data_IF_894598204593
#
_entry.id   IF_894598204593
#
_cell.length_a   1.000
_cell.length_b   1.000
_cell.length_c   1.000
_cell.angle_alpha   90.00
_cell.angle_beta   90.00
_cell.angle_gamma   90.00
#
_symmetry.space_group_name_H-M   'P 1'
#
loop_
_entity.id
_entity.type
_entity.pdbx_description
1 polymer ?
#
# COMPACT_ATOMS: atom_id res chain seq x y z
N UNK A 1 -32.28 -81.40 0.37
CA UNK A 1 -32.92 -80.14 1.26
C UNK A 1 -32.11 -79.53 2.15
N UNK A 2 -32.15 -77.85 1.57
CA UNK A 2 -30.90 -76.96 1.85
C UNK A 2 -31.58 -76.25 3.02
N UNK A 3 -30.55 -75.97 4.19
CA UNK A 3 -30.85 -74.74 4.87
C UNK A 3 -30.17 -73.71 4.97
N UNK A 4 -30.74 -72.62 4.41
CA UNK A 4 -29.66 -71.65 3.90
C UNK A 4 -30.13 -70.60 5.76
N UNK A 5 -29.00 -70.34 5.54
CA UNK A 5 -28.97 -69.55 7.01
C UNK A 5 -28.76 -68.11 6.84
N UNK A 6 -29.78 -66.90 7.15
CA UNK A 6 -29.84 -65.91 7.18
C UNK A 6 -28.66 -64.89 8.23
N UNK A 7 -28.04 -64.40 7.01
CA UNK A 7 -27.43 -63.51 8.00
C UNK A 7 -28.11 -61.78 8.11
N UNK A 8 -28.37 -61.66 9.51
CA UNK A 8 -28.78 -60.17 10.00
C UNK A 8 -27.49 -59.33 9.58
N UNK A 9 -26.92 -58.27 9.10
CA UNK A 9 -26.48 -57.15 8.93
C UNK A 9 -27.11 -55.87 10.06
N UNK A 10 -26.51 -56.04 11.31
CA UNK A 10 -26.41 -55.03 12.20
C UNK A 10 -25.70 -53.54 11.45
N UNK A 11 -26.21 -52.64 10.73
CA UNK A 11 -25.28 -51.78 10.69
C UNK A 11 -25.49 -50.27 11.54
N UNK A 12 -24.22 -50.39 12.67
CA UNK A 12 -24.55 -49.18 13.72
C UNK A 12 -24.15 -47.70 12.97
N UNK A 13 -25.13 -47.06 12.84
CA UNK A 13 -24.73 -45.48 11.85
C UNK A 13 -24.18 -44.67 13.36
N UNK A 14 -23.15 -44.71 13.90
CA UNK A 14 -22.23 -43.79 14.41
C UNK A 14 -22.54 -42.42 14.09
N UNK A 15 -23.35 -41.38 14.55
CA UNK A 15 -23.57 -40.11 14.43
C UNK A 15 -22.27 -39.14 14.76
N UNK A 16 -21.38 -39.04 14.03
CA UNK A 16 -20.18 -38.43 14.31
C UNK A 16 -21.19 -36.94 14.22
N UNK A 17 -20.91 -36.33 15.80
CA UNK A 17 -21.44 -34.80 15.87
C UNK A 17 -20.09 -34.28 14.89
N UNK A 18 -20.41 -33.65 13.80
CA UNK A 18 -19.46 -33.14 13.42
C UNK A 18 -19.58 -31.20 14.01
N UNK A 19 -18.06 -31.38 15.44
CA UNK A 19 -17.98 -30.04 15.89
C UNK A 19 -17.83 -29.11 14.61
N UNK A 20 -18.42 -28.07 14.54
CA UNK A 20 -18.33 -27.12 13.48
C UNK A 20 -17.08 -26.11 13.95
N UNK A 21 -15.63 -27.12 13.38
CA UNK A 21 -14.21 -26.49 12.92
C UNK A 21 -14.84 -25.09 12.80
N UNK A 22 -16.09 -24.15 12.88
CA UNK A 22 -15.56 -22.70 12.13
C UNK A 22 -13.95 -22.30 12.40
N UNK A 23 -13.26 -21.87 11.38
CA UNK A 23 -12.02 -21.36 11.70
C UNK A 23 -12.37 -19.84 12.25
N UNK A 24 -11.22 -19.30 12.84
CA UNK A 24 -11.25 -18.14 13.74
C UNK A 24 -12.07 -17.15 12.77
N UNK A 25 -12.78 -16.42 13.05
CA UNK A 25 -13.30 -15.34 12.39
C UNK A 25 -12.18 -14.94 11.43
N UNK A 26 -12.59 -13.91 10.12
CA UNK A 26 -11.16 -13.38 9.80
C UNK A 26 -11.51 -12.11 9.30
N UNK A 27 -10.48 -11.22 8.98
CA UNK A 27 -10.70 -9.82 8.18
C UNK A 27 -9.38 -9.47 7.11
N UNK A 28 -9.98 -9.41 5.92
CA UNK A 28 -9.07 -9.41 4.88
C UNK A 28 -9.10 -7.87 4.09
N UNK A 29 -7.68 -7.54 4.00
CA UNK A 29 -7.34 -5.90 3.85
C UNK A 29 -6.48 -6.03 2.63
N UNK A 30 -7.70 -5.32 1.86
CA UNK A 30 -6.23 -4.37 0.31
C UNK A 30 -5.72 -3.36 0.59
N UNK A 31 -4.46 -3.48 0.78
CA UNK A 31 -3.96 -2.04 1.34
C UNK A 31 -2.89 -1.72 -0.06
N UNK A 32 -2.61 -0.29 -0.09
CA UNK A 32 -1.31 0.15 -0.59
C UNK A 32 -0.10 -0.42 -0.31
N UNK A 33 1.19 -0.46 -1.42
CA UNK A 33 1.70 -1.20 -0.84
C UNK A 33 2.74 -0.53 -0.07
N UNK A 34 2.39 0.87 0.26
CA UNK A 34 3.56 1.86 1.14
C UNK A 34 2.96 1.71 2.71
N UNK A 35 2.20 1.08 2.83
CA UNK A 35 1.11 0.87 4.24
C UNK A 35 1.63 -0.74 4.78
N UNK A 36 2.52 -1.60 3.89
CA UNK A 36 2.72 -3.09 4.31
C UNK A 36 3.41 -3.55 5.39
N UNK A 37 4.44 -2.35 6.10
CA UNK A 37 4.74 -2.58 7.58
C UNK A 37 3.98 -1.93 8.83
N UNK A 38 3.69 -0.96 8.19
CA UNK A 38 2.44 -0.67 9.72
C UNK A 38 1.22 -1.09 9.86
N UNK A 39 0.34 -2.05 8.89
CA UNK A 39 -0.81 -2.88 8.54
C UNK A 39 -0.24 -3.48 9.35
N UNK A 40 0.51 -4.47 8.57
CA UNK A 40 1.13 -6.01 9.23
C UNK A 40 1.52 -5.99 10.88
N UNK A 41 2.14 -4.92 11.12
CA UNK A 41 2.22 -4.86 12.69
C UNK A 41 1.07 -4.99 13.35
N UNK A 42 0.17 -3.76 12.88
CA UNK A 42 -1.68 -3.45 13.50
C UNK A 42 -1.91 -4.96 13.44
N UNK A 43 -2.25 -5.65 12.13
CA UNK A 43 -3.20 -6.68 12.31
C UNK A 43 -2.04 -7.83 12.75
N UNK A 44 -1.35 -7.89 13.46
CA UNK A 44 -0.42 -9.35 14.29
C UNK A 44 -0.82 -8.80 16.14
N UNK A 45 -0.88 -7.23 16.17
CA UNK A 45 -1.45 -6.92 17.39
C UNK A 45 -3.07 -7.22 17.72
N UNK A 46 -3.94 -6.40 16.75
CA UNK A 46 -4.89 -7.00 16.93
C UNK A 46 -5.14 -8.84 16.90
N UNK A 47 -4.82 -9.59 15.74
CA UNK A 47 -5.07 -10.68 15.92
C UNK A 47 -5.22 -11.60 17.49
N UNK A 48 -3.69 -10.80 17.97
CA UNK A 48 -3.43 -11.10 19.21
C UNK A 48 -4.57 -11.09 20.04
N UNK A 49 -5.33 -9.75 20.39
CA UNK A 49 -6.23 -9.19 20.90
C UNK A 49 -6.93 -9.90 21.20
N UNK A 50 -7.91 -10.00 19.65
CA UNK A 50 -8.94 -10.62 19.50
C UNK A 50 -9.57 -12.15 18.97
N UNK A 51 -8.34 -12.65 19.17
CA UNK A 51 -8.82 -13.91 18.65
C UNK A 51 -9.05 -14.15 17.23
N UNK A 52 -8.56 -13.01 16.19
CA UNK A 52 -9.30 -13.32 15.07
C UNK A 52 -8.36 -13.52 14.05
N UNK A 53 -8.26 -13.33 12.65
CA UNK A 53 -7.24 -13.44 12.05
C UNK A 53 -7.49 -12.58 10.59
N UNK A 54 -6.31 -11.23 10.87
CA UNK A 54 -6.04 -10.39 9.95
C UNK A 54 -5.14 -10.91 8.81
N UNK A 55 -5.61 -10.68 7.81
CA UNK A 55 -4.86 -10.62 7.06
C UNK A 55 -4.52 -9.76 5.85
N UNK A 56 -3.56 -8.96 5.00
CA UNK A 56 -3.41 -8.15 4.49
C UNK A 56 -2.43 -8.42 2.55
N UNK A 57 -3.44 -8.06 1.69
CA UNK A 57 -2.94 -8.17 0.46
C UNK A 57 -2.12 -6.62 0.12
N UNK A 58 -1.32 -6.56 -0.67
CA UNK A 58 -0.14 -5.05 -0.71
C UNK A 58 -0.02 -4.73 -2.22
N UNK A 59 -0.82 -3.77 -2.78
CA UNK A 59 -0.12 -3.64 -4.07
C UNK A 59 -0.33 -2.33 -4.51
N UNK A 60 -0.37 -2.02 -5.41
CA UNK A 60 -0.62 -0.16 -5.85
C UNK A 60 -2.42 0.19 -5.89
N UNK A 61 -2.59 1.04 -5.40
CA UNK A 61 -3.77 1.23 -4.80
C UNK A 61 -5.19 1.37 -5.80
N UNK A 62 -4.58 1.42 -7.44
CA UNK A 62 -5.08 1.26 -8.38
C UNK A 62 -5.95 -0.45 -8.63
N UNK A 63 -4.46 -0.99 -8.64
CA UNK A 63 -4.96 -3.03 -8.52
C UNK A 63 -5.37 -3.13 -7.53
N UNK A 64 -5.34 -2.55 -6.22
CA UNK A 64 -6.27 -3.30 -5.38
C UNK A 64 -7.98 -2.50 -5.08
N UNK A 65 -8.28 -1.23 -5.76
CA UNK A 65 -9.56 -1.00 -6.02
C UNK A 65 -10.12 -1.76 -7.27
N UNK A 66 -9.54 -1.97 -8.33
CA UNK A 66 -9.95 -3.07 -9.38
C UNK A 66 -10.17 -4.35 -9.20
N UNK A 67 -9.75 -5.02 -7.91
CA UNK A 67 -10.06 -6.45 -7.35
C UNK A 67 -11.19 -6.18 -6.69
N UNK A 68 -11.16 -4.88 -5.98
CA UNK A 68 -12.94 -4.87 -5.41
C UNK A 68 -13.64 -4.96 -6.47
N UNK A 69 -13.75 -3.57 -7.57
CA UNK A 69 -14.43 -3.82 -8.56
C UNK A 69 -14.91 -4.82 -9.35
N UNK A 70 -13.70 -5.97 -9.55
CA UNK A 70 -14.00 -7.32 -10.22
C UNK A 70 -14.48 -8.12 -9.22
N UNK A 71 -15.15 -7.88 -8.02
CA UNK A 71 -15.35 -8.47 -6.99
C UNK A 71 -14.68 -9.66 -6.37
N UNK A 72 -13.56 -9.36 -6.40
CA UNK A 72 -12.48 -10.25 -4.85
C UNK A 72 -12.90 -9.46 -3.53
N UNK A 73 -13.74 -10.74 -2.84
CA UNK A 73 -13.69 -10.77 -1.15
C UNK A 73 -12.72 -9.59 -0.87
N UNK A 74 -13.24 -9.00 -0.24
CA UNK A 74 -12.18 -7.76 1.02
C UNK A 74 -13.19 -7.29 2.14
N UNK A 75 -12.60 -7.15 3.06
CA UNK A 75 -13.60 -6.35 4.21
C UNK A 75 -13.02 -4.86 4.50
N UNK A 76 -11.78 -4.44 4.19
CA UNK A 76 -11.03 -3.31 4.61
C UNK A 76 -10.38 -2.71 3.09
N UNK A 77 -10.39 -1.77 2.54
CA UNK A 77 -9.83 -0.96 1.54
C UNK A 77 -8.55 0.12 2.31
N UNK A 78 -7.61 -0.01 2.07
CA UNK A 78 -7.09 1.30 2.08
C UNK A 78 -6.26 2.00 1.27
N UNK A 79 -6.30 3.01 0.72
CA UNK A 79 -6.14 3.57 -0.56
C UNK A 79 -4.64 5.13 0.26
N UNK A 80 -4.11 4.60 -1.20
CA UNK A 80 -3.23 6.29 -0.90
C UNK A 80 -3.37 7.47 -1.60
N UNK A 81 -4.48 7.20 -2.30
CA UNK A 81 -5.20 8.58 -3.23
C UNK A 81 -6.89 8.46 -3.36
N UNK A 82 -7.51 10.02 -3.22
CA UNK A 82 -8.62 10.19 -2.69
C UNK A 82 -9.51 9.02 -4.33
N UNK A 83 -8.99 9.30 -5.22
CA UNK A 83 -9.47 8.96 -6.96
C UNK A 83 -10.25 7.62 -6.55
N UNK A 84 -9.56 6.75 -5.81
CA UNK A 84 -10.13 5.48 -6.22
C UNK A 84 -11.13 5.12 -5.00
N UNK A 85 -10.60 5.46 -3.94
CA UNK A 85 -11.83 5.66 -2.85
C UNK A 85 -12.82 6.55 -3.48
N UNK A 86 -13.04 7.38 -3.67
CA UNK A 86 -13.89 8.13 -5.00
C UNK A 86 -14.89 7.38 -5.67
N UNK A 87 -14.08 6.23 -6.66
CA UNK A 87 -14.66 5.27 -7.30
C UNK A 87 -15.47 4.40 -6.90
N UNK A 88 -15.02 3.64 -5.94
CA UNK A 88 -15.53 2.49 -4.70
C UNK A 88 -16.92 2.96 -4.23
N UNK A 89 -16.40 4.43 -3.83
CA UNK A 89 -17.75 4.99 -3.13
C UNK A 89 -18.85 5.14 -4.29
N UNK A 90 -18.87 5.67 -5.23
CA UNK A 90 -19.80 6.06 -6.41
C UNK A 90 -20.30 4.35 -6.96
N UNK A 91 -19.68 3.45 -6.97
CA UNK A 91 -20.13 2.04 -7.22
C UNK A 91 -21.05 1.93 -5.95
N UNK A 92 -21.12 1.85 -4.96
CA UNK A 92 -21.82 1.19 -3.33
C UNK A 92 -20.82 0.12 -2.97
N UNK A 93 -19.27 0.15 -3.34
CA UNK A 93 -18.72 -1.26 -2.62
C UNK A 93 -18.15 -1.03 -1.55
N UNK A 94 -18.35 0.71 -0.93
CA UNK A 94 -17.28 0.94 0.38
C UNK A 94 -18.69 1.25 1.36
N UNK A 95 -18.62 1.21 2.86
CA UNK A 95 -19.38 1.93 3.65
C UNK A 95 -18.74 3.23 3.77
N UNK A 96 -20.17 3.80 3.43
CA UNK A 96 -19.54 5.64 3.02
C UNK A 96 -19.32 6.25 5.08
N UNK A 97 -20.08 5.49 6.05
CA UNK A 97 -19.89 6.11 6.90
C UNK A 97 -19.00 5.09 8.04
N UNK A 98 -17.95 4.15 7.04
CA UNK A 98 -17.00 4.15 7.47
C UNK A 98 -15.64 4.74 7.50
N UNK A 99 -15.90 5.77 5.77
CA UNK A 99 -14.87 5.93 5.32
C UNK A 99 -14.29 7.41 6.75
N UNK A 100 -12.29 6.92 6.33
CA UNK A 100 -11.68 7.82 7.55
C UNK A 100 -10.67 8.16 6.57
N UNK A 101 -10.50 9.31 7.37
CA UNK A 101 -8.57 9.07 6.87
C UNK A 101 -7.59 9.29 8.19
N UNK A 102 -6.72 8.35 7.51
CA UNK A 102 -5.89 7.80 8.81
C UNK A 102 -4.74 7.95 8.91
N UNK A 103 -4.05 8.53 8.01
CA UNK A 103 -2.45 9.19 7.78
C UNK A 103 -2.25 9.67 6.23
N UNK A 104 -0.89 10.89 6.66
CA UNK A 104 -0.93 11.31 5.54
C UNK A 104 0.79 10.90 5.55
N UNK A 105 1.62 11.31 4.17
CA UNK A 105 2.83 10.96 3.64
C UNK A 105 3.31 12.36 3.05
N UNK A 106 4.43 11.76 2.75
CA UNK A 106 5.30 13.37 1.65
C UNK A 106 6.35 12.43 0.95
N UNK A 107 6.74 12.92 0.00
CA UNK A 107 7.53 12.36 -1.17
C UNK A 107 8.73 12.65 -0.82
N UNK A 108 9.90 11.64 -1.51
CA UNK A 108 11.12 12.18 -0.93
C UNK A 108 12.05 11.45 -2.28
N UNK A 109 13.23 11.79 -2.73
CA UNK A 109 13.58 11.86 -3.94
C UNK A 109 15.38 10.51 -3.53
N UNK A 110 15.72 9.36 -3.79
CA UNK A 110 16.40 8.11 -3.17
C UNK A 110 16.95 7.84 -4.37
N UNK A 111 18.16 7.38 -3.65
CA UNK A 111 19.34 6.98 -4.16
C UNK A 111 19.09 5.41 -3.11
N UNK A 112 20.40 4.26 -4.20
CA UNK A 112 20.32 3.00 -3.18
C UNK A 112 21.57 3.65 -2.28
N UNK A 113 22.06 3.30 -1.20
CA UNK A 113 22.80 3.01 -0.02
C UNK A 113 24.52 2.24 -0.84
N UNK A 114 24.03 1.64 -1.30
CA UNK A 114 25.30 0.94 -2.04
C UNK A 114 25.83 0.81 -2.99
N UNK A 115 24.93 2.18 -4.07
CA UNK A 115 24.85 2.03 -5.45
C UNK A 115 25.88 2.94 -5.78
N UNK A 116 26.74 2.79 -7.77
CA UNK A 116 27.93 3.95 -7.66
C UNK A 116 27.58 5.04 -7.48
N UNK A 117 26.24 5.78 -7.60
CA UNK A 117 25.76 6.78 -7.33
C UNK A 117 26.82 7.61 -5.66
N UNK A 118 26.55 6.97 -5.25
CA UNK A 118 27.67 7.50 -3.70
C UNK A 118 28.92 7.96 -4.29
N UNK A 119 29.22 7.31 -4.99
CA UNK A 119 30.98 7.68 -5.17
C UNK A 119 31.20 9.46 -5.86
N UNK A 120 29.88 10.34 -6.18
CA UNK A 120 30.33 11.12 -6.89
C UNK A 120 29.34 12.02 -5.60
N UNK A 121 29.65 13.38 -5.36
CA UNK A 121 28.74 14.01 -4.91
C UNK A 121 27.44 14.31 -5.77
N UNK A 122 25.92 14.41 -5.42
CA UNK A 122 25.01 15.39 -5.84
C UNK A 122 25.20 16.35 -5.44
N UNK A 123 25.82 17.63 -6.11
CA UNK A 123 26.24 18.55 -5.61
C UNK A 123 24.87 19.87 -6.33
N UNK A 124 23.86 19.10 -6.87
CA UNK A 124 22.65 20.02 -7.06
C UNK A 124 21.87 20.79 -5.63
N UNK A 125 21.50 21.77 -6.17
CA UNK A 125 20.38 22.40 -4.70
C UNK A 125 19.09 22.48 -5.63
N UNK A 126 18.37 21.89 -4.54
CA UNK A 126 16.79 22.50 -5.14
C UNK A 126 16.44 20.48 -4.91
N UNK A 127 15.07 20.66 -5.71
CA UNK A 127 14.46 19.07 -6.53
C UNK A 127 14.95 19.05 -7.52
N UNK A 128 14.98 19.85 -8.72
CA UNK A 128 14.97 20.47 -9.74
C UNK A 128 16.60 19.54 -10.58
N UNK A 129 17.45 20.45 -9.87
CA UNK A 129 18.79 20.28 -10.10
C UNK A 129 19.55 18.49 -9.61
N UNK A 130 18.60 17.95 -8.47
CA UNK A 130 18.75 16.66 -8.03
C UNK A 130 18.29 15.95 -8.89
N UNK A 131 16.98 16.17 -9.50
CA UNK A 131 16.55 15.51 -10.70
C UNK A 131 16.70 15.61 -12.03
N UNK A 132 17.56 16.75 -12.46
CA UNK A 132 18.52 16.40 -14.07
C UNK A 132 19.67 16.19 -13.75
N UNK A 133 20.70 16.40 -12.11
CA UNK A 133 21.99 15.71 -12.41
C UNK A 133 21.68 14.04 -12.20
N UNK A 134 20.79 13.52 -11.71
CA UNK A 134 20.41 11.94 -11.81
C UNK A 134 19.99 11.68 -12.90
N UNK A 135 19.09 12.38 -13.97
CA UNK A 135 18.36 11.84 -15.08
C UNK A 135 19.75 11.86 -15.74
N UNK A 136 20.89 12.69 -16.15
CA UNK A 136 21.92 12.16 -16.97
C UNK A 136 22.53 11.36 -16.54
N UNK A 137 22.88 11.05 -15.40
CA UNK A 137 24.06 9.90 -14.65
C UNK A 137 23.14 8.60 -14.62
N UNK A 138 22.06 8.30 -14.40
CA UNK A 138 21.38 6.90 -14.63
C UNK A 138 20.04 6.71 -14.80
N UNK A 139 19.53 5.97 -14.83
CA UNK A 139 17.97 5.49 -14.79
C UNK A 139 17.18 5.57 -13.91
N UNK A 140 16.30 6.66 -14.22
CA UNK A 140 15.12 7.01 -12.79
C UNK A 140 14.38 5.48 -13.14
N UNK A 141 13.72 5.66 -11.83
CA UNK A 141 12.66 4.93 -11.42
C UNK A 141 11.77 5.51 -10.87
N UNK A 142 10.55 5.35 -11.35
CA UNK A 142 9.41 5.86 -10.87
C UNK A 142 7.87 5.16 -11.27
N UNK A 143 6.75 5.55 -9.93
CA UNK A 143 5.55 4.60 -10.19
C UNK A 143 5.07 4.89 -11.63
N UNK A 144 4.44 4.50 -12.15
CA UNK A 144 3.47 4.58 -13.57
C UNK A 144 2.29 5.50 -13.10
N UNK A 145 2.64 6.74 -13.98
CA UNK A 145 1.20 7.72 -13.64
C UNK A 145 -0.15 6.91 -13.90
N UNK A 146 -0.46 6.09 -14.75
CA UNK A 146 -1.20 5.83 -15.09
C UNK A 146 -2.14 4.53 -14.12
N UNK A 147 -1.62 4.09 -13.37
CA UNK A 147 -2.07 3.06 -12.50
C UNK A 147 -1.28 3.11 -11.19
N UNK A 148 -0.43 4.20 -10.60
CA UNK A 148 0.13 4.11 -9.21
C UNK A 148 -0.04 5.75 -8.63
N UNK A 149 -0.48 6.03 -7.64
CA UNK A 149 -0.68 7.08 -6.68
C UNK A 149 1.00 7.77 -6.81
N UNK A 150 1.46 6.68 -6.15
CA UNK A 150 3.21 7.27 -6.06
C UNK A 150 3.44 8.30 -7.81
N UNK A 151 3.01 7.50 -8.80
CA UNK A 151 3.28 7.94 -9.90
C UNK A 151 2.72 9.04 -9.69
N UNK A 152 1.40 9.29 -10.09
CA UNK A 152 0.46 10.52 -10.25
C UNK A 152 1.22 11.72 -9.07
N UNK A 153 1.44 11.39 -7.74
CA UNK A 153 1.98 12.66 -7.10
C UNK A 153 3.33 13.36 -7.25
N UNK A 154 4.34 12.37 -8.06
CA UNK A 154 5.79 12.07 -8.19
C UNK A 154 5.53 13.30 -9.92
N UNK A 155 4.54 13.08 -10.56
CA UNK A 155 4.03 13.45 -11.98
C UNK A 155 4.32 15.01 -12.04
N UNK A 156 2.71 15.10 -11.07
CA UNK A 156 2.41 16.41 -10.12
C UNK A 156 3.73 17.25 -9.83
N UNK A 157 4.35 16.58 -9.44
CA UNK A 157 5.37 17.35 -8.25
C UNK A 157 6.63 18.08 -9.51
N UNK A 158 6.84 17.23 -9.98
CA UNK A 158 7.49 17.50 -11.03
C UNK A 158 7.06 18.26 -12.07
N UNK A 159 5.71 18.32 -12.64
CA UNK A 159 5.19 19.12 -14.37
C UNK A 159 4.87 20.47 -12.84
N UNK A 160 4.87 20.52 -11.82
CA UNK A 160 4.94 21.70 -11.22
C UNK A 160 6.22 22.60 -10.84
N UNK A 161 6.72 21.94 -10.78
CA UNK A 161 8.88 22.58 -11.13
C UNK A 161 8.90 22.64 -12.85
N UNK A 162 8.31 22.21 -13.47
CA UNK A 162 8.26 22.22 -14.68
C UNK A 162 7.83 23.86 -15.31
N UNK A 163 6.11 24.26 -14.64
CA UNK A 163 5.34 25.06 -14.24
C UNK A 163 6.24 26.69 -14.19
N UNK A 164 6.90 26.49 -12.66
CA UNK A 164 7.69 27.47 -11.92
C UNK A 164 9.01 27.63 -12.42
N UNK A 165 9.73 26.99 -13.01
CA UNK A 165 10.86 27.02 -13.79
C UNK A 165 11.17 27.44 -15.10
N UNK A 166 10.03 27.29 -16.04
CA UNK A 166 9.75 27.08 -17.64
C UNK A 166 11.10 25.64 -17.99
N UNK A 167 10.42 24.61 -17.24
CA UNK A 167 11.47 23.70 -17.97
C UNK A 167 10.79 22.81 -18.31
N UNK A 168 11.34 21.26 -19.17
CA UNK A 168 10.76 20.08 -19.85
C UNK A 168 11.48 18.80 -18.72
N UNK A 169 11.28 18.76 -17.45
CA UNK A 169 11.94 17.56 -16.96
C UNK A 169 10.99 16.63 -16.41
N UNK A 170 10.15 16.81 -16.54
CA UNK A 170 9.04 15.70 -16.96
C UNK A 170 9.12 14.94 -17.73
N UNK A 171 9.21 15.28 -18.81
CA UNK A 171 9.00 14.92 -20.33
C UNK A 171 10.26 13.94 -20.72
N UNK A 172 11.65 14.67 -20.09
CA UNK A 172 12.92 14.04 -20.40
C UNK A 172 13.54 13.12 -19.66
N UNK A 173 12.83 12.99 -18.07
CA UNK A 173 13.20 11.60 -17.44
C UNK A 173 12.06 11.06 -17.89
N UNK A 174 10.29 10.98 -17.79
CA UNK A 174 9.68 10.12 -18.29
C UNK A 174 9.86 9.10 -19.31
N UNK A 175 10.76 9.74 -20.62
CA UNK A 175 11.05 9.01 -21.41
C UNK A 175 12.07 7.76 -21.40
N UNK A 176 12.72 8.35 -20.14
CA UNK A 176 14.06 7.12 -20.04
C UNK A 176 13.62 6.25 -18.27
N UNK A 177 12.47 6.36 -18.02
CA UNK A 177 12.29 6.02 -16.55
C UNK A 177 11.63 4.32 -16.49
N UNK A 178 11.78 3.86 -15.60
CA UNK A 178 11.60 2.28 -15.34
C UNK A 178 10.09 2.63 -14.53
N UNK A 179 9.23 2.65 -15.41
CA UNK A 179 7.66 2.55 -14.39
C UNK A 179 7.22 1.66 -13.95
N UNK A 180 7.04 1.99 -12.49
CA UNK A 180 6.98 0.81 -11.28
C UNK A 180 5.48 0.42 -11.29
N UNK A 181 5.48 -0.63 -10.80
CA UNK A 181 3.87 -0.98 -10.38
C UNK A 181 3.25 -0.79 -9.51
N UNK A 182 3.74 -0.73 -8.11
CA UNK A 182 3.49 -0.21 -7.14
C UNK A 182 4.82 0.70 -6.53
N UNK A 183 4.88 1.84 -4.85
CA UNK A 183 5.57 1.84 -4.26
C UNK A 183 6.83 1.38 -3.80
N UNK A 184 6.43 -0.35 -3.03
CA UNK A 184 7.28 -0.95 -2.87
C UNK A 184 8.32 -1.60 -4.03
N UNK A 185 7.74 -1.55 -5.84
CA UNK A 185 8.53 -2.33 -6.42
C UNK A 185 9.58 -0.95 -7.08
N UNK A 186 8.93 0.38 -6.71
CA UNK A 186 9.99 1.11 -6.84
C UNK A 186 10.92 1.45 -6.02
N UNK A 187 11.13 1.06 -4.65
CA UNK A 187 11.63 1.63 -4.13
C UNK A 187 12.66 0.23 -3.75
N UNK A 188 12.62 -0.88 -4.21
CA UNK A 188 13.34 -2.13 -4.81
C UNK A 188 13.97 -1.69 -5.82
N UNK A 189 13.29 -1.37 -6.80
CA UNK A 189 14.49 -0.96 -7.89
C UNK A 189 15.32 -0.07 -7.95
N UNK A 190 15.17 1.05 -6.64
CA UNK A 190 16.14 1.68 -6.87
C UNK A 190 17.64 1.12 -5.61
N UNK A 191 16.67 0.79 -4.74
CA UNK A 191 17.46 -0.41 -3.58
C UNK A 191 18.98 -1.16 -4.34
N UNK A 192 18.66 -1.45 -5.33
CA UNK A 192 19.33 -2.82 -6.47
C UNK A 192 20.48 -1.35 -6.46
N UNK A 193 20.87 -0.32 -6.83
CA UNK A 193 21.62 0.42 -6.99
C UNK A 193 21.81 1.31 -8.33
N UNK A 194 20.97 0.60 -9.31
CA UNK A 194 20.91 0.81 -10.55
C UNK A 194 20.35 2.03 -11.22
N UNK A 195 19.68 2.28 -10.21
CA UNK A 195 18.76 3.71 -10.25
C UNK A 195 18.45 4.71 -9.30
N UNK A 196 17.66 5.81 -9.79
CA UNK A 196 17.24 6.72 -8.17
C UNK A 196 15.51 7.64 -8.77
N UNK A 197 15.06 7.43 -8.05
CA UNK A 197 13.66 8.19 -7.52
C UNK A 197 13.08 8.25 -6.82
N UNK A 198 11.84 8.64 -6.89
CA UNK A 198 10.73 9.22 -6.03
C UNK A 198 10.37 8.12 -5.37
N UNK A 199 10.03 8.36 -3.99
CA UNK A 199 9.26 7.27 -2.95
C UNK A 199 8.22 8.11 -2.18
N UNK A 200 7.43 7.24 -1.45
CA UNK A 200 7.34 7.81 -0.39
C UNK A 200 8.21 8.11 1.18
N UNK A 201 8.28 8.55 1.78
CA UNK A 201 9.07 8.86 3.05
C UNK A 201 9.12 7.98 4.28
N UNK A 202 7.91 7.33 4.17
CA UNK A 202 7.34 6.31 4.90
C UNK A 202 7.93 4.86 4.43
N UNK A 203 8.45 4.91 2.95
CA UNK A 203 9.18 3.29 2.29
C UNK A 203 10.90 3.95 2.97
N UNK A 204 11.01 5.22 2.66
CA UNK A 204 12.13 5.52 2.63
C UNK A 204 13.15 5.18 4.29
N UNK A 205 12.13 5.69 5.36
CA UNK A 205 11.99 5.98 6.93
C UNK A 205 12.88 4.54 7.48
N UNK A 206 14.29 4.57 7.55
CA UNK A 206 14.79 3.74 8.41
C UNK A 206 15.23 2.35 7.56
N UNK A 207 15.24 2.72 6.36
CA UNK A 207 15.63 1.67 4.96
C UNK A 207 16.94 2.05 4.92
N UNK A 208 18.27 1.10 5.89
CA UNK A 208 19.96 1.44 5.47
C UNK A 208 20.23 1.01 3.85
N UNK A 209 19.53 0.35 2.92
CA UNK A 209 19.33 0.15 1.71
C UNK A 209 19.30 1.65 1.10
N UNK A 210 18.90 2.59 1.48
CA UNK A 210 18.41 3.69 0.55
C UNK A 210 18.76 5.03 1.47
N UNK A 211 19.14 6.24 0.39
CA UNK A 211 19.47 7.60 1.18
C UNK A 211 18.52 8.26 0.75
N UNK A 212 18.19 9.17 1.19
CA UNK A 212 17.14 10.56 0.60
C UNK A 212 18.31 11.81 0.58
N UNK A 213 17.89 11.73 -0.71
CA UNK A 213 18.69 13.00 -1.47
C UNK A 213 17.95 14.56 -1.33
N UNK A 214 16.65 14.33 -1.08
CA UNK A 214 15.73 15.59 -1.11
C UNK A 214 14.71 15.13 -0.26
N UNK A 215 13.63 15.98 0.40
CA UNK A 215 12.31 16.06 0.53
C UNK A 215 11.19 16.74 -0.46
N UNK A 216 10.87 16.68 -1.00
CA UNK A 216 9.61 16.99 -2.14
C UNK A 216 9.04 18.37 -1.28
N UNK A 217 8.88 19.54 -1.75
CA UNK A 217 7.88 20.38 -0.71
C UNK A 217 6.70 19.67 -1.33
N UNK A 218 5.61 19.78 -0.06
CA UNK A 218 4.54 19.35 -0.45
C UNK A 218 3.64 20.73 -1.18
N UNK A 219 4.30 21.87 -1.55
CA UNK A 219 3.25 22.91 -2.89
C UNK A 219 3.50 22.23 -4.10
N UNK A 220 3.98 21.50 -4.35
CA UNK A 220 4.60 20.42 -5.36
C UNK A 220 3.49 19.68 -6.47
N UNK A 221 2.97 18.99 -4.86
CA UNK A 221 1.54 18.18 -5.36
C UNK A 221 0.43 18.19 -4.51
N UNK A 222 -0.76 17.86 -4.56
CA UNK A 222 -1.80 17.22 -3.92
C UNK A 222 -1.21 16.72 -2.38
N UNK A 223 -2.32 16.85 -1.21
CA UNK A 223 -1.84 16.15 0.00
C UNK A 223 -2.10 14.43 -0.24
N UNK A 224 -1.14 13.49 0.43
CA UNK A 224 -0.92 12.32 0.10
C UNK A 224 -1.65 12.17 1.43
N UNK A 225 -2.78 11.55 1.08
CA UNK A 225 -3.79 10.99 2.17
C UNK A 225 -4.14 9.76 2.22
N UNK A 226 -3.93 9.02 3.53
CA UNK A 226 -4.42 7.57 3.11
C UNK A 226 -5.88 7.33 3.51
N UNK A 227 -7.06 6.98 2.93
CA UNK A 227 -8.19 6.92 3.40
C UNK A 227 -8.35 5.38 3.68
N UNK A 228 -9.36 4.81 4.36
CA UNK A 228 -9.66 3.60 4.61
C UNK A 228 -11.03 3.50 4.85
N UNK A 229 -11.90 2.52 4.41
CA UNK A 229 -13.21 2.05 4.48
C UNK A 229 -13.22 0.82 4.63
N UNK A 230 -14.52 0.32 5.29
CA UNK A 230 -14.88 -1.09 5.39
C UNK A 230 -15.53 -0.89 3.71
N UNK A 231 -15.33 -2.39 2.98
CA UNK A 231 -15.85 -2.61 1.98
C UNK A 231 -17.45 -3.42 2.22
N UNK A 232 -18.21 -2.88 1.45
CA UNK A 232 -19.45 -3.78 1.25
C UNK A 232 -20.02 -5.53 1.34
N UNK A 233 -20.09 -5.76 2.71
CA UNK A 233 -20.14 -7.24 2.40
C UNK A 233 -20.52 -8.06 4.03
N UNK A 234 -20.62 -8.86 4.23
CA UNK A 234 -21.21 -9.77 4.93
C UNK A 234 -20.62 -9.42 6.31
N UNK A 235 -19.09 -9.56 6.18
CA UNK A 235 -18.23 -9.28 7.46
C UNK A 235 -18.07 -7.76 8.13
N UNK A 236 -18.87 -6.62 7.62
CA UNK A 236 -18.62 -5.28 8.26
C UNK A 236 -18.50 -5.16 9.69
N UNK A 237 -18.93 -5.95 10.58
CA UNK A 237 -19.32 -5.78 12.01
C UNK A 237 -17.65 -6.27 12.27
N UNK A 238 -16.66 -7.05 11.89
CA UNK A 238 -15.09 -7.36 12.46
C UNK A 238 -14.56 -6.16 11.72
N UNK A 239 -14.79 -5.58 10.11
CA UNK A 239 -14.27 -4.87 9.63
C UNK A 239 -14.13 -3.77 10.37
N UNK A 240 -15.31 -2.97 10.60
CA UNK A 240 -15.62 -2.01 11.40
C UNK A 240 -15.01 -1.57 12.15
N UNK A 241 -14.88 -2.98 13.58
CA UNK A 241 -13.44 -3.39 14.57
C UNK A 241 -12.36 -3.57 14.34
N UNK A 242 -11.94 -3.51 13.51
CA UNK A 242 -10.18 -3.35 13.17
C UNK A 242 -10.22 -1.96 12.75
N UNK A 243 -10.77 -1.64 11.65
CA UNK A 243 -10.73 -0.06 11.22
C UNK A 243 -11.26 0.84 12.82
N UNK A 244 -11.96 0.82 13.78
CA UNK A 244 -11.33 1.42 14.88
C UNK A 244 -10.67 1.30 15.63
N UNK A 245 -9.64 -0.09 15.49
CA UNK A 245 -8.95 0.18 16.44
C UNK A 245 -7.23 0.28 15.70
N UNK A 246 -7.24 0.91 14.72
CA UNK A 246 -6.12 1.11 13.75
C UNK A 246 -6.42 2.53 13.86
N UNK A 247 -7.65 3.42 14.14
CA UNK A 247 -7.60 4.60 14.34
C UNK A 247 -6.74 5.08 16.03
N UNK A 248 -6.93 4.26 16.88
CA UNK A 248 -6.52 4.73 18.18
C UNK A 248 -5.33 5.12 18.52
N UNK A 249 -5.16 5.94 19.32
CA UNK A 249 -3.55 6.79 19.70
C UNK A 249 -2.77 5.58 19.57
N UNK A 250 -2.90 4.60 20.18
CA UNK A 250 -1.35 3.39 20.26
C UNK A 250 -1.14 2.97 19.08
N UNK A 251 -2.64 2.61 18.23
CA UNK A 251 -2.47 2.29 16.86
C UNK A 251 -1.80 3.11 15.53
N UNK A 252 -2.06 5.01 16.22
CA UNK A 252 -1.33 5.78 15.21
C UNK A 252 0.10 5.86 15.87
N UNK A 253 -0.05 5.52 17.08
CA UNK A 253 1.58 6.02 17.16
C UNK A 253 2.67 4.75 16.23
N UNK A 254 2.23 3.63 15.86
CA UNK A 254 2.42 2.31 14.61
C UNK A 254 2.86 2.97 13.62
N UNK A 255 1.69 3.74 12.85
CA UNK A 255 2.15 4.70 11.66
C UNK A 255 2.86 5.73 11.77
N UNK A 256 3.23 6.40 12.92
CA UNK A 256 4.55 7.39 13.16
C UNK A 256 5.61 7.12 13.39
N UNK A 257 6.20 5.90 13.68
CA UNK A 257 6.85 4.91 13.67
C UNK A 257 7.74 4.37 12.46
N UNK A 258 6.38 4.08 11.41
CA UNK A 258 6.75 4.10 10.14
C UNK A 258 7.02 4.49 8.99
N UNK A 259 7.21 5.83 9.91
CA UNK A 259 7.28 7.57 9.07
C UNK A 259 5.90 8.04 8.55
N UNK A 260 4.80 7.85 8.81
CA UNK A 260 3.86 8.00 8.20
C UNK A 260 3.36 9.35 8.97
N UNK A 261 2.59 10.53 8.45
CA UNK A 261 2.32 12.01 9.88
C UNK A 261 0.96 11.56 10.00
N UNK A 262 0.47 11.56 11.30
CA UNK A 262 -0.48 11.97 12.15
C UNK A 262 -0.63 12.82 12.62
N UNK A 263 -2.20 13.05 12.37
CA UNK A 263 -3.27 14.23 12.91
C UNK A 263 -3.51 14.47 14.11
#
# INVERSE_FOLDING_TARGET
MSRQILFIIIVFFTQTANADLRGLPNVTILASSSLTNPITELAIEYSRQKNITVTASYNSTAEQAWRIEDGESADIFISSHPYWMASLKQMGLIDVYSLTNLVKNKLVLITSAKGKLNEYPIAAAGLEGKLENLGNRTIMSFGDPSNTALGMYTKQAIEKLDEQNDTKLWESLNAKTIKSLSSKNNLYLIAQGETAGIVYYSDARGNDEVRILNVVDENLHEPIIYQAAVVAGENMAHARDFLEFIQKEESKQVFKKHGFIID
#
